data_IF_620922928935
#
_entry.id   IF_620922928935
#
_cell.length_a   1.000
_cell.length_b   1.000
_cell.length_c   1.000
_cell.angle_alpha   90.00
_cell.angle_beta   90.00
_cell.angle_gamma   90.00
#
_symmetry.space_group_name_H-M   'P 1'
#
loop_
_entity.id
_entity.type
_entity.pdbx_description
1 polymer ?
#
# COMPACT_ATOMS: atom_id res chain seq x y z
N UNK A 1 -23.11 8.35 28.78
CA UNK A 1 -22.09 9.37 29.66
C UNK A 1 -21.37 9.01 30.65
N UNK A 2 -20.17 9.35 30.95
CA UNK A 2 -19.42 9.05 31.73
C UNK A 2 -18.19 8.31 31.02
N UNK A 3 -17.59 8.33 29.74
CA UNK A 3 -16.79 8.23 28.90
C UNK A 3 -15.67 9.16 28.91
N UNK A 4 -16.27 10.47 28.99
CA UNK A 4 -15.37 11.38 28.73
C UNK A 4 -14.93 11.83 30.39
N UNK A 5 -13.26 11.80 30.44
CA UNK A 5 -12.76 12.39 31.88
C UNK A 5 -12.67 10.88 33.09
N UNK A 6 -12.56 9.84 31.93
CA UNK A 6 -12.33 8.66 33.25
C UNK A 6 -11.03 9.04 33.53
N UNK A 7 -10.46 8.20 34.84
CA UNK A 7 -9.20 7.86 35.13
C UNK A 7 -8.36 7.50 33.91
N UNK A 8 -7.11 7.96 33.85
CA UNK A 8 -6.40 7.07 33.13
C UNK A 8 -5.34 6.37 33.88
N UNK A 9 -6.10 4.74 33.42
CA UNK A 9 -5.51 3.61 34.04
C UNK A 9 -4.21 3.03 33.19
N UNK A 10 -3.93 3.71 32.07
CA UNK A 10 -2.63 3.72 31.35
C UNK A 10 -1.12 4.33 31.94
N UNK A 11 -1.65 5.53 33.01
CA UNK A 11 -0.57 6.41 33.37
C UNK A 11 0.29 5.40 33.95
N UNK A 12 0.04 4.74 35.26
CA UNK A 12 1.12 3.93 36.10
C UNK A 12 2.12 2.83 35.19
N UNK A 13 1.88 3.11 33.49
CA UNK A 13 2.07 2.08 32.97
C UNK A 13 3.15 2.75 31.77
N UNK A 14 3.12 4.09 31.46
CA UNK A 14 4.06 5.27 30.48
C UNK A 14 5.08 4.88 30.32
N UNK A 15 5.67 4.94 31.49
CA UNK A 15 7.63 4.47 31.49
C UNK A 15 7.87 3.19 31.16
N UNK A 16 7.14 2.11 30.71
CA UNK A 16 7.29 0.67 30.04
C UNK A 16 7.37 1.04 28.39
N UNK A 17 6.78 2.23 27.85
CA UNK A 17 7.11 2.06 26.57
C UNK A 17 8.35 2.66 26.57
N UNK A 18 8.91 3.32 27.06
CA UNK A 18 10.35 3.55 26.90
C UNK A 18 11.22 2.79 26.98
N UNK A 19 11.36 1.40 27.58
CA UNK A 19 11.82 0.65 27.54
C UNK A 19 11.61 -0.59 26.97
N UNK A 20 10.83 -0.52 25.78
CA UNK A 20 10.24 -1.68 24.65
C UNK A 20 11.71 -2.00 23.17
N UNK A 21 11.63 -2.40 23.20
CA UNK A 21 12.66 -2.56 21.90
C UNK A 21 11.91 -2.38 21.01
N UNK A 22 12.89 -1.40 20.14
CA UNK A 22 12.72 -0.86 18.71
C UNK A 22 12.79 -2.38 17.89
N UNK A 23 11.43 -2.63 17.20
CA UNK A 23 11.55 -4.09 16.60
C UNK A 23 10.60 -3.14 15.48
N UNK A 24 11.09 -3.69 14.14
CA UNK A 24 10.55 -3.23 12.95
C UNK A 24 9.33 -4.26 12.10
N UNK A 25 8.06 -3.67 12.19
CA UNK A 25 6.61 -4.47 11.86
C UNK A 25 6.23 -4.21 10.24
N UNK A 26 6.39 -3.34 10.01
CA UNK A 26 6.16 -2.87 8.52
C UNK A 26 6.78 -2.05 7.88
N UNK A 27 6.82 -2.50 6.42
CA UNK A 27 7.51 -1.12 5.50
C UNK A 27 6.50 -0.55 5.03
N UNK A 28 6.51 0.53 3.97
CA UNK A 28 5.68 1.27 3.23
C UNK A 28 6.81 0.98 1.95
N UNK A 29 6.83 1.09 1.23
CA UNK A 29 7.63 0.36 -0.06
C UNK A 29 7.17 1.22 -1.49
N UNK A 30 7.67 2.24 -1.70
CA UNK A 30 7.52 3.58 -2.52
C UNK A 30 8.05 2.90 -4.31
N UNK A 31 7.37 2.12 -4.58
CA UNK A 31 7.73 1.50 -5.61
C UNK A 31 7.88 2.32 -6.81
N UNK A 32 7.01 3.42 -7.09
CA UNK A 32 7.05 4.22 -8.28
C UNK A 32 6.96 5.93 -7.97
N UNK A 33 8.08 6.41 -7.95
CA UNK A 33 8.62 7.75 -7.85
C UNK A 33 8.06 8.29 -9.35
N UNK A 34 6.59 7.97 -9.53
CA UNK A 34 5.95 8.19 -10.75
C UNK A 34 4.16 7.97 -10.57
N UNK A 35 3.36 8.78 -11.34
CA UNK A 35 1.87 8.57 -11.06
C UNK A 35 1.07 9.20 -12.71
N UNK A 36 0.03 8.17 -13.11
CA UNK A 36 -0.70 8.37 -14.10
C UNK A 36 -1.75 9.38 -13.79
N UNK A 37 -1.83 10.18 -12.35
CA UNK A 37 -2.88 11.34 -11.83
C UNK A 37 -2.38 12.24 -11.92
N UNK A 38 -3.12 13.72 -11.40
CA UNK A 38 -2.85 14.17 -10.97
C UNK A 38 -3.52 15.06 -10.44
N UNK A 39 -3.79 14.61 -8.99
CA UNK A 39 -3.94 14.75 -7.79
C UNK A 39 -3.92 15.73 -7.22
N UNK A 40 -4.96 17.28 -7.26
CA UNK A 40 -5.12 18.28 -6.74
C UNK A 40 -4.23 18.40 -4.91
N UNK A 41 -4.74 17.31 -4.18
CA UNK A 41 -4.25 17.02 -3.30
C UNK A 41 -2.84 16.21 -2.96
N UNK A 42 -2.18 16.05 -3.72
CA UNK A 42 -0.80 14.57 -3.41
C UNK A 42 -0.15 15.36 -3.07
N UNK A 43 0.43 14.64 -2.16
CA UNK A 43 1.25 15.25 -0.56
C UNK A 43 2.90 14.77 -1.58
N UNK A 44 2.65 14.08 -2.47
CA UNK A 44 4.26 12.87 -3.35
C UNK A 44 4.19 14.03 -4.76
N UNK A 45 3.44 15.21 -4.67
CA UNK A 45 3.58 16.14 -6.15
C UNK A 45 3.83 15.27 -7.46
N UNK A 46 2.47 14.63 -7.29
CA UNK A 46 1.98 13.87 -8.84
C UNK A 46 3.08 12.55 -8.72
N UNK A 47 3.57 12.10 -7.39
CA UNK A 47 4.28 11.22 -7.30
C UNK A 47 6.14 10.76 -7.15
N UNK A 48 6.03 12.49 -7.64
CA UNK A 48 8.10 13.01 -7.64
C UNK A 48 8.62 12.61 -6.02
N UNK A 49 8.18 13.55 -5.61
CA UNK A 49 7.92 13.21 -3.93
C UNK A 49 9.54 14.29 -3.76
N UNK A 50 9.14 15.46 -4.71
CA UNK A 50 10.34 16.79 -4.71
C UNK A 50 11.63 16.67 -4.95
N UNK A 51 11.56 15.56 -5.76
CA UNK A 51 12.62 14.68 -6.86
C UNK A 51 12.23 14.63 -8.04
N UNK A 52 12.69 13.79 -8.70
CA UNK A 52 12.62 13.20 -9.67
C UNK A 52 11.87 11.82 -9.94
N UNK A 53 11.09 11.63 -10.91
CA UNK A 53 10.20 10.21 -11.53
C UNK A 53 12.03 9.12 -11.85
N UNK A 54 11.38 8.12 -10.91
CA UNK A 54 11.84 6.92 -10.94
C UNK A 54 11.07 5.76 -10.39
N UNK A 55 11.61 4.86 -10.97
CA UNK A 55 10.70 3.09 -10.76
C UNK A 55 11.94 2.64 -9.53
N UNK A 56 11.03 1.49 -8.99
CA UNK A 56 12.14 1.26 -7.76
C UNK A 56 13.10 0.16 -8.46
N UNK A 57 14.41 -0.33 -8.10
CA UNK A 57 14.95 -1.40 -9.32
C UNK A 57 14.49 -2.22 -7.75
N UNK A 58 14.11 -3.63 -8.52
CA UNK A 58 14.56 -5.07 -7.44
C UNK A 58 15.30 -5.62 -6.55
N UNK A 59 16.37 -4.83 -6.46
CA UNK A 59 17.78 -4.97 -5.63
C UNK A 59 17.29 -4.33 -4.11
N UNK A 60 16.66 -3.04 -4.79
CA UNK A 60 16.53 -2.05 -4.04
C UNK A 60 15.32 -2.48 -3.06
N UNK A 61 14.53 -3.08 -3.23
CA UNK A 61 12.94 -3.72 -2.84
C UNK A 61 13.49 -4.71 -2.03
N UNK A 62 14.50 -5.49 -2.95
CA UNK A 62 15.14 -6.58 -1.88
C UNK A 62 15.65 -6.44 -0.62
N UNK A 63 16.33 -5.69 -0.77
CA UNK A 63 17.23 -4.73 0.61
C UNK A 63 16.30 -4.74 1.65
N UNK A 64 15.27 -4.03 1.43
CA UNK A 64 14.09 -3.31 1.82
C UNK A 64 13.82 -4.84 2.59
N UNK A 65 13.06 -5.86 2.12
CA UNK A 65 13.00 -6.96 2.56
C UNK A 65 13.69 -7.43 3.53
N UNK A 66 14.94 -8.00 3.54
CA UNK A 66 16.17 -8.26 4.29
C UNK A 66 16.50 -7.12 5.32
N UNK A 67 16.10 -6.18 5.10
CA UNK A 67 16.33 -5.01 6.43
C UNK A 67 14.81 -5.18 7.64
N UNK A 68 13.51 -5.51 6.69
CA UNK A 68 12.31 -5.85 7.79
C UNK A 68 12.55 -6.89 8.63
N UNK A 69 13.28 -8.28 7.60
CA UNK A 69 13.10 -9.62 8.25
C UNK A 69 14.44 -9.26 9.40
N UNK A 70 15.55 -9.03 9.44
CA UNK A 70 16.67 -8.57 9.76
C UNK A 70 16.57 -7.55 11.34
N UNK A 71 15.71 -6.72 10.96
CA UNK A 71 15.07 -5.62 12.64
C UNK A 71 13.51 -6.26 12.59
N UNK A 72 12.74 -7.53 12.55
CA UNK A 72 11.67 -7.72 13.23
C UNK A 72 11.99 -8.76 14.68
N UNK A 73 13.34 -8.84 15.03
CA UNK A 73 13.34 -9.43 16.03
C UNK A 73 12.44 -10.92 15.84
N UNK A 74 11.45 -11.16 17.11
CA UNK A 74 10.70 -12.31 17.48
C UNK A 74 8.83 -12.57 16.65
N UNK A 75 8.63 -10.89 15.82
CA UNK A 75 7.91 -10.87 15.00
C UNK A 75 7.52 -12.10 13.83
N UNK A 76 6.72 -13.03 13.50
CA UNK A 76 6.49 -13.65 12.62
C UNK A 76 5.37 -12.90 11.42
N UNK A 77 4.53 -12.09 12.09
CA UNK A 77 4.05 -11.66 10.87
C UNK A 77 4.59 -10.03 10.59
N UNK A 78 4.84 -10.16 9.58
CA UNK A 78 5.68 -8.48 9.19
C UNK A 78 4.67 -8.22 7.81
N UNK A 79 4.37 -6.86 7.73
CA UNK A 79 3.69 -5.85 6.85
C UNK A 79 4.15 -5.51 5.65
N UNK A 80 3.63 -5.16 4.58
CA UNK A 80 4.69 -4.67 3.67
C UNK A 80 3.42 -3.53 2.55
N UNK A 81 3.06 -2.67 2.30
CA UNK A 81 2.46 -2.01 1.30
C UNK A 81 3.17 -1.50 0.69
N UNK A 82 2.78 -1.86 -0.63
CA UNK A 82 3.61 -1.43 -2.00
C UNK A 82 2.81 0.08 -2.12
N UNK A 83 3.21 1.26 -1.94
CA UNK A 83 2.96 2.31 -2.25
C UNK A 83 3.60 2.99 -3.59
N UNK A 84 3.27 4.52 -3.60
CA UNK A 84 4.12 5.47 -4.09
C UNK A 84 3.75 6.61 -5.06
N UNK A 85 3.77 7.12 -5.55
CA UNK A 85 3.22 7.73 -7.01
C UNK A 85 2.16 6.61 -7.68
N UNK A 86 1.92 5.63 -8.21
CA UNK A 86 1.18 4.68 -8.70
C UNK A 86 2.04 3.24 -8.98
N UNK A 87 1.76 2.18 -7.67
CA UNK A 87 2.81 0.81 -7.82
C UNK A 87 2.79 -0.11 -8.89
N UNK A 88 1.20 0.52 -9.38
CA UNK A 88 0.96 -0.21 -10.64
C UNK A 88 1.76 -0.12 -12.00
N UNK A 89 2.07 1.22 -11.99
CA UNK A 89 3.64 1.47 -13.02
C UNK A 89 4.80 0.85 -13.35
N UNK A 90 4.87 0.51 -11.80
CA UNK A 90 5.83 -0.58 -11.71
C UNK A 90 5.52 -2.13 -10.80
N UNK A 91 4.62 -2.83 -11.63
CA UNK A 91 4.03 -3.79 -11.22
C UNK A 91 4.64 -5.01 -11.34
N UNK A 92 5.75 -5.25 -12.28
CA UNK A 92 6.57 -6.25 -12.55
C UNK A 92 7.60 -6.64 -10.90
N UNK A 93 8.07 -5.35 -10.57
CA UNK A 93 8.70 -5.40 -9.42
C UNK A 93 7.98 -5.70 -8.38
N UNK A 94 6.63 -5.33 -7.91
CA UNK A 94 6.00 -5.77 -6.90
C UNK A 94 5.82 -7.47 -7.04
N UNK A 95 5.72 -8.16 -8.28
CA UNK A 95 5.43 -9.26 -8.56
C UNK A 95 6.80 -10.39 -7.74
N UNK A 96 7.80 -9.76 -8.44
CA UNK A 96 9.38 -10.17 -7.81
C UNK A 96 9.35 -10.42 -6.59
N UNK A 97 9.39 -8.77 -5.65
CA UNK A 97 9.49 -8.67 -4.00
C UNK A 97 8.66 -9.67 -3.55
N UNK A 98 7.33 -9.55 -4.02
CA UNK A 98 6.13 -10.98 -3.59
C UNK A 98 6.83 -12.26 -3.60
N UNK A 99 7.14 -12.66 -4.96
CA UNK A 99 7.75 -13.92 -4.92
C UNK A 99 8.77 -13.79 -3.96
N UNK A 100 9.75 -12.88 -3.67
CA UNK A 100 10.81 -12.90 -3.05
C UNK A 100 10.75 -13.24 -1.95
N UNK A 101 10.00 -12.25 -1.06
CA UNK A 101 8.98 -12.32 0.17
C UNK A 101 8.92 -13.90 0.54
N UNK A 102 7.98 -14.23 -0.02
CA UNK A 102 7.62 -15.94 -0.02
C UNK A 102 8.59 -16.89 0.15
N UNK A 103 9.69 -16.26 -0.78
CA UNK A 103 10.91 -17.60 -0.31
C UNK A 103 11.45 -17.67 0.63
N UNK A 104 11.17 -16.25 1.33
CA UNK A 104 12.73 -15.76 2.49
C UNK A 104 11.58 -16.57 3.92
N UNK A 105 9.90 -16.78 3.71
CA UNK A 105 9.16 -16.80 4.92
C UNK A 105 9.79 -17.74 5.90
N UNK A 106 9.86 -19.08 5.33
CA UNK A 106 9.95 -20.38 5.89
C UNK A 106 11.37 -20.34 6.98
N UNK A 107 12.56 -20.18 6.09
CA UNK A 107 13.72 -20.13 6.02
C UNK A 107 13.84 -19.40 7.82
N UNK A 108 13.27 -17.61 7.83
CA UNK A 108 12.84 -16.58 8.65
C UNK A 108 12.36 -17.05 10.02
N UNK A 109 11.24 -18.04 9.66
CA UNK A 109 10.24 -18.13 10.83
C UNK A 109 9.21 -16.98 10.27
N UNK A 110 8.91 -16.10 9.36
CA UNK A 110 8.21 -15.15 8.79
C UNK A 110 6.88 -15.47 8.38
N UNK A 111 6.20 -14.60 8.42
CA UNK A 111 5.07 -14.15 7.00
C UNK A 111 4.89 -13.01 6.59
N UNK A 112 5.03 -12.34 5.58
CA UNK A 112 4.61 -11.56 4.78
C UNK A 112 2.98 -11.08 4.84
N UNK A 113 2.28 -10.43 5.05
CA UNK A 113 1.19 -9.71 4.50
C UNK A 113 1.23 -8.48 3.66
N UNK A 114 1.34 -8.41 2.33
CA UNK A 114 1.60 -8.04 1.58
C UNK A 114 0.16 -6.70 1.21
N UNK A 115 0.25 -5.32 1.20
CA UNK A 115 -1.01 -4.93 0.39
C UNK A 115 -0.69 -4.18 -0.48
N UNK A 116 -1.39 -3.94 -1.56
CA UNK A 116 -1.41 -2.95 -2.58
C UNK A 116 -2.35 -2.20 -2.59
N UNK A 117 -1.92 -0.19 -2.60
CA UNK A 117 -3.04 0.57 -2.42
C UNK A 117 -2.56 1.57 -3.86
N UNK A 118 -3.29 1.57 -4.53
CA UNK A 118 -3.67 1.44 -6.08
C UNK A 118 -5.10 2.72 -6.05
N UNK A 119 -4.18 3.67 -7.17
CA UNK A 119 -5.78 4.72 -7.97
C UNK A 119 -6.03 3.87 -8.77
N UNK A 120 -6.12 2.61 -8.94
CA UNK A 120 -7.02 1.78 -9.94
C UNK A 120 -7.15 1.85 -11.34
N UNK A 121 -6.30 3.35 -12.06
CA UNK A 121 -6.01 3.29 -13.50
C UNK A 121 -5.58 2.18 -14.64
N UNK A 122 -4.64 1.48 -13.96
CA UNK A 122 -3.78 0.08 -14.49
C UNK A 122 -4.29 -0.89 -14.19
N UNK A 123 -5.26 -0.88 -12.91
CA UNK A 123 -5.69 -2.53 -12.84
C UNK A 123 -6.59 -2.80 -14.01
N UNK A 124 -6.40 -4.42 -14.44
CA UNK A 124 -6.21 -5.42 -15.36
C UNK A 124 -6.25 -6.39 -14.79
N UNK A 125 -7.08 -7.34 -15.35
CA UNK A 125 -7.39 -8.44 -14.91
C UNK A 125 -6.34 -9.39 -14.34
N UNK A 126 -4.95 -9.52 -14.93
CA UNK A 126 -3.51 -9.66 -14.88
C UNK A 126 -3.42 -9.22 -13.26
N UNK A 127 -3.38 -8.59 -13.07
CA UNK A 127 -2.83 -7.51 -11.88
C UNK A 127 -4.06 -7.73 -10.50
N UNK A 128 -5.65 -8.03 -11.04
CA UNK A 128 -6.51 -8.36 -10.37
C UNK A 128 -6.48 -10.19 -9.56
N UNK A 129 -6.41 -10.80 -10.39
CA UNK A 129 -5.79 -12.17 -10.13
C UNK A 129 -4.86 -12.43 -9.03
N UNK A 130 -3.35 -11.54 -9.63
CA UNK A 130 -2.65 -11.90 -8.72
C UNK A 130 -2.39 -11.17 -7.61
N UNK A 131 -3.14 -9.89 -7.48
CA UNK A 131 -3.66 -9.11 -6.27
C UNK A 131 -4.52 -10.02 -5.15
N UNK A 132 -5.53 -11.49 -5.80
CA UNK A 132 -6.52 -11.61 -5.01
C UNK A 132 -5.85 -13.04 -4.60
N UNK A 133 -4.58 -13.34 -5.11
CA UNK A 133 -3.64 -14.61 -4.65
C UNK A 133 -2.81 -14.23 -3.72
N UNK A 134 -2.39 -13.11 -3.98
CA UNK A 134 -0.74 -12.63 -2.72
C UNK A 134 -1.47 -11.13 -2.15
N UNK A 135 -1.81 -10.48 -2.26
CA UNK A 135 -2.12 -9.27 -1.54
C UNK A 135 -3.04 -9.66 -0.25
N UNK A 136 -2.61 -9.46 1.14
CA UNK A 136 -3.83 -9.33 1.71
C UNK A 136 -4.45 -8.80 2.42
N UNK A 137 -4.35 -6.78 1.36
CA UNK A 137 -5.18 -6.62 1.30
C UNK A 137 -5.21 -5.54 -0.12
N UNK A 138 -6.07 -5.11 -0.81
CA UNK A 138 -6.22 -3.93 -1.82
C UNK A 138 -6.46 -2.35 -1.02
N UNK A 139 -5.88 -1.61 -1.42
CA UNK A 139 -6.75 -0.42 -0.60
C UNK A 139 -6.75 0.74 -2.42
N UNK A 140 -8.06 0.75 -1.90
CA UNK A 140 -8.44 1.70 -3.52
C UNK A 140 -8.76 3.17 -3.47
N UNK A 141 -7.92 4.21 -4.16
CA UNK A 141 -8.27 5.43 -3.85
C UNK A 141 -9.44 6.11 -4.60
N UNK A 142 -10.03 6.97 -4.17
CA UNK A 142 -11.64 7.14 -4.75
C UNK A 142 -11.79 8.20 -3.82
N UNK A 143 -12.49 9.59 -4.36
CA UNK A 143 -13.16 10.52 -3.96
C UNK A 143 -14.55 10.96 -3.51
N UNK A 144 -15.00 9.48 -3.62
CA UNK A 144 -16.81 9.87 -3.74
C UNK A 144 -17.22 9.70 -4.97
N UNK A 145 -18.00 10.40 -5.46
CA UNK A 145 -18.82 11.13 -6.45
C UNK A 145 -18.25 11.30 -7.25
N UNK A 146 -18.25 10.89 -9.15
CA UNK A 146 -17.74 11.39 -10.14
C UNK A 146 -17.58 12.65 -10.50
N UNK A 147 -17.79 14.01 -10.10
CA UNK A 147 -17.98 15.29 -10.34
C UNK A 147 -16.96 15.40 -9.51
N UNK A 148 -16.94 14.90 -8.07
CA UNK A 148 -15.86 15.10 -7.02
C UNK A 148 -14.49 14.59 -7.68
N UNK A 149 -14.61 13.01 -7.80
CA UNK A 149 -13.17 12.46 -7.90
C UNK A 149 -12.56 12.79 -9.49
N UNK A 150 -13.33 13.18 -10.26
CA UNK A 150 -12.31 13.84 -11.64
C UNK A 150 -12.15 15.40 -11.76
N UNK A 151 -12.81 16.22 -10.21
CA UNK A 151 -11.88 17.16 -9.95
C UNK A 151 -11.02 16.92 -9.67
N UNK A 152 -10.54 16.11 -8.57
CA UNK A 152 -9.57 15.87 -7.70
C UNK A 152 -8.50 14.91 -7.83
N UNK A 153 -9.05 14.24 -8.70
CA UNK A 153 -8.31 12.91 -9.46
C UNK A 153 -8.31 13.25 -11.30
N UNK A 154 -7.71 14.35 -11.37
CA UNK A 154 -8.00 14.32 -13.13
C UNK A 154 -6.58 13.64 -13.73
N UNK A 155 -6.67 12.27 -14.71
CA UNK A 155 -6.16 12.11 -15.43
C UNK A 155 -4.86 12.72 -15.86
N UNK A 156 -3.45 12.53 -15.83
CA UNK A 156 -2.52 13.27 -16.36
C UNK A 156 -2.72 13.13 -17.95
N UNK A 157 -2.66 14.01 -18.84
CA UNK A 157 -2.98 14.54 -20.18
C UNK A 157 -4.56 14.80 -20.84
N UNK A 158 -5.39 14.80 -19.37
CA UNK A 158 -6.85 15.20 -19.86
C UNK A 158 -7.25 13.69 -20.99
N UNK A 159 -6.65 12.15 -20.28
CA UNK A 159 -7.62 11.02 -20.88
C UNK A 159 -8.98 11.29 -20.72
N UNK A 160 -9.67 12.09 -19.98
CA UNK A 160 -10.84 11.57 -19.58
C UNK A 160 -11.22 11.26 -18.03
N UNK A 161 -12.39 11.08 -18.13
CA UNK A 161 -13.00 10.53 -16.36
C UNK A 161 -12.17 9.70 -15.85
N UNK A 162 -11.34 9.87 -14.65
CA UNK A 162 -10.65 9.00 -13.83
C UNK A 162 -12.41 7.87 -13.00
N UNK A 163 -13.02 8.55 -12.80
CA UNK A 163 -14.29 7.86 -11.97
C UNK A 163 -14.72 6.69 -13.08
N UNK A 164 -14.75 7.08 -14.31
CA UNK A 164 -15.64 6.03 -15.31
C UNK A 164 -14.70 5.10 -15.40
N UNK A 165 -13.38 5.74 -15.15
CA UNK A 165 -12.35 4.21 -15.98
C UNK A 165 -12.07 3.51 -14.50
N UNK A 166 -12.03 4.04 -13.10
CA UNK A 166 -11.66 3.11 -12.05
C UNK A 166 -13.24 2.25 -11.35
N UNK A 167 -13.96 2.93 -11.53
CA UNK A 167 -15.67 2.20 -10.94
C UNK A 167 -15.95 0.93 -11.11
N UNK A 168 -15.82 0.79 -12.63
CA UNK A 168 -16.06 -1.12 -12.93
C UNK A 168 -15.15 -1.48 -12.60
N UNK A 169 -13.86 -1.22 -12.31
CA UNK A 169 -12.54 -2.18 -11.40
C UNK A 169 -12.40 -2.30 -10.25
N UNK A 170 -13.07 -1.50 -9.64
CA UNK A 170 -13.47 -1.65 -8.21
C UNK A 170 -14.42 -2.16 -7.47
N UNK A 171 -15.78 -2.31 -8.65
CA UNK A 171 -16.52 -3.32 -8.55
C UNK A 171 -16.23 -4.42 -8.44
N UNK A 172 -15.57 -4.55 -9.42
CA UNK A 172 -14.57 -5.99 -9.76
C UNK A 172 -13.66 -6.64 -8.84
N UNK A 173 -12.85 -5.67 -8.13
CA UNK A 173 -12.23 -6.10 -6.94
C UNK A 173 -13.27 -6.17 -5.69
N UNK A 174 -13.91 -5.74 -5.46
CA UNK A 174 -14.98 -5.92 -4.58
C UNK A 174 -15.82 -7.81 -4.52
N UNK A 175 -16.08 -7.77 -6.06
CA UNK A 175 -16.95 -8.54 -6.05
C UNK A 175 -16.20 -9.70 -6.10
N UNK A 176 -14.65 -9.93 -6.34
CA UNK A 176 -13.96 -11.14 -6.57
C UNK A 176 -12.95 -11.54 -5.48
N UNK A 177 -12.98 -10.44 -4.22
CA UNK A 177 -12.93 -10.24 -2.61
C UNK A 177 -14.37 -10.93 -1.58
N UNK A 178 -15.25 -11.21 -2.59
CA UNK A 178 -16.23 -11.46 -1.33
C UNK A 178 -16.15 -10.36 -0.62
N UNK A 179 -15.91 -9.05 -0.70
CA UNK A 179 -16.71 -7.92 -0.17
C UNK A 179 -15.76 -7.56 1.09
N UNK A 180 -14.63 -8.50 0.97
CA UNK A 180 -13.72 -8.62 2.20
C UNK A 180 -12.10 -8.08 1.67
N UNK A 181 -11.53 -7.81 2.84
CA UNK A 181 -9.88 -7.90 2.36
C UNK A 181 -9.60 -6.61 1.63
N UNK A 182 -10.37 -5.36 1.45
CA UNK A 182 -10.22 -4.51 0.99
C UNK A 182 -10.81 -3.38 1.65
N UNK A 183 -10.38 -1.96 0.95
CA UNK A 183 -10.45 -0.64 1.65
C UNK A 183 -10.51 0.60 0.30
N UNK A 184 -11.29 1.15 1.01
CA UNK A 184 -11.89 2.34 -0.42
C UNK A 184 -11.60 3.87 0.40
#
# INVERSE_FOLDING_TARGET
AGQLFTEDIYEPYIDNFKDRPTVVKALCLHIAHDCNLACKYCFAEEGEYHGRRALMSYEVGKKALDFLVANSGSRKNLEVDFFGGEPTMNFEVVKQLVEYGRSIEEANNKKFRFTLTTNGILLNDEILDFANKEMSNIVLSIDGRKEINDLMRPTRNNHGSSYDIIMPKFKKVAESRNQMNYYV
#
